data_IF_943542069146
#
_entry.id   IF_943542069146
#
_cell.length_a   1.000
_cell.length_b   1.000
_cell.length_c   1.000
_cell.angle_alpha   90.00
_cell.angle_beta   90.00
_cell.angle_gamma   90.00
#
_symmetry.space_group_name_H-M   'P 1'
#
loop_
_entity.id
_entity.type
_entity.pdbx_description
1 polymer ?
#
# COMPACT_ATOMS: atom_id res chain seq x y z
N UNK A 1 6.72 6.41 -4.31
CA UNK A 1 7.22 6.85 -3.15
C UNK A 1 8.43 5.90 -3.14
N UNK A 2 9.47 6.23 -2.23
CA UNK A 2 10.46 5.45 -2.07
C UNK A 2 10.37 4.45 -0.64
N UNK A 3 10.70 3.24 -1.42
CA UNK A 3 10.26 2.27 0.13
C UNK A 3 11.44 2.46 0.89
N UNK A 4 11.25 2.89 2.22
CA UNK A 4 12.21 3.43 3.53
C UNK A 4 12.26 2.01 4.51
N UNK A 5 11.49 1.16 4.08
CA UNK A 5 11.59 -0.06 5.58
C UNK A 5 11.56 -1.42 4.60
N UNK A 6 11.75 -2.78 5.11
CA UNK A 6 11.43 -3.77 4.65
C UNK A 6 11.66 -4.28 3.26
N UNK A 7 11.15 -5.39 2.92
CA UNK A 7 11.33 -5.80 1.59
C UNK A 7 11.01 -4.51 0.24
N UNK A 8 10.30 -3.29 0.43
CA UNK A 8 9.80 -2.16 -0.21
C UNK A 8 11.37 -1.84 -0.14
N UNK A 9 12.50 -1.33 0.14
CA UNK A 9 13.82 -0.60 0.11
C UNK A 9 14.14 -0.98 -1.19
N UNK A 10 14.74 0.51 -1.75
CA UNK A 10 14.82 0.67 -3.32
C UNK A 10 13.94 0.58 -4.24
N UNK A 11 12.77 -0.56 -4.12
CA UNK A 11 11.19 -0.30 -5.21
C UNK A 11 10.85 1.32 -5.48
N UNK A 12 11.24 1.27 -6.64
CA UNK A 12 10.16 2.60 -7.41
C UNK A 12 9.16 2.35 -8.39
N UNK A 13 7.80 2.81 -7.85
CA UNK A 13 6.74 2.75 -8.59
C UNK A 13 5.46 2.94 -7.63
N UNK A 14 4.16 2.37 -7.91
CA UNK A 14 3.52 2.57 -7.57
C UNK A 14 3.58 1.69 -6.21
N UNK A 15 2.44 1.78 -5.15
CA UNK A 15 2.63 1.00 -4.14
C UNK A 15 1.00 0.61 -3.32
N UNK A 16 1.23 0.02 -2.15
CA UNK A 16 -0.23 -0.16 -1.49
C UNK A 16 0.23 0.37 0.28
N UNK A 17 -0.18 1.31 1.04
CA UNK A 17 0.46 1.33 1.72
C UNK A 17 -0.29 2.28 2.96
N UNK A 18 -0.45 2.36 4.23
CA UNK A 18 -0.71 3.09 5.29
C UNK A 18 -0.69 4.68 5.24
N UNK A 19 -1.89 5.24 6.10
CA UNK A 19 -1.69 6.85 5.64
C UNK A 19 -1.77 7.59 7.08
N UNK A 20 -0.84 8.49 7.42
CA UNK A 20 -1.10 9.65 8.78
C UNK A 20 -1.81 10.52 8.08
N UNK A 21 -2.73 10.46 7.03
CA UNK A 21 -3.80 11.31 7.03
C UNK A 21 -5.33 10.37 5.96
N UNK A 22 -5.64 10.12 7.37
CA UNK A 22 -6.62 9.09 7.61
C UNK A 22 -8.18 9.57 6.75
N UNK A 23 -8.23 11.09 6.61
CA UNK A 23 -9.08 11.42 6.10
C UNK A 23 -8.89 11.64 3.97
N UNK A 24 -7.89 11.45 3.81
CA UNK A 24 -7.43 11.17 2.77
C UNK A 24 -8.10 9.41 1.62
N UNK A 25 -8.26 9.20 2.45
CA UNK A 25 -8.63 7.70 2.05
C UNK A 25 -10.21 8.14 1.36
N UNK A 26 -10.45 6.92 0.08
CA UNK A 26 -11.07 7.23 -0.69
C UNK A 26 -11.72 8.71 -1.18
N UNK A 27 -10.36 9.26 -1.31
CA UNK A 27 -10.36 10.45 -2.41
C UNK A 27 -9.34 10.51 -3.24
N UNK A 28 -9.17 11.10 -4.51
CA UNK A 28 -8.80 11.49 -5.28
C UNK A 28 -7.21 12.19 -4.64
N UNK A 29 -6.01 11.79 -3.50
CA UNK A 29 -5.36 12.52 -3.02
C UNK A 29 -3.85 11.88 -2.68
N UNK A 30 -3.84 10.78 -3.72
CA UNK A 30 -2.39 10.29 -3.46
C UNK A 30 -1.79 10.75 -5.30
N UNK A 31 -0.56 10.36 -4.97
CA UNK A 31 -0.12 10.62 -6.10
C UNK A 31 0.05 9.35 -6.92
N UNK A 32 -0.81 8.49 -6.91
CA UNK A 32 -1.79 7.43 -7.80
C UNK A 32 -0.68 6.06 -6.99
N UNK A 33 -0.58 5.83 -5.56
CA UNK A 33 0.04 4.94 -4.95
C UNK A 33 -1.52 4.73 -4.10
N UNK A 34 -2.41 3.49 -3.64
CA UNK A 34 -3.25 2.93 -3.12
C UNK A 34 -3.00 3.49 -1.30
N UNK A 35 -3.77 4.42 -0.76
CA UNK A 35 -3.69 4.61 0.71
C UNK A 35 -4.86 3.53 0.78
N UNK A 36 -4.47 2.63 2.19
CA UNK A 36 -5.40 2.04 3.06
C UNK A 36 -5.48 2.70 4.99
N UNK A 37 -6.26 2.36 5.41
CA UNK A 37 -5.84 2.71 6.91
C UNK A 37 -4.79 1.66 7.39
N UNK A 38 -4.44 2.23 8.32
CA UNK A 38 -2.77 0.99 8.80
C UNK A 38 -2.89 -0.28 9.34
N UNK A 39 -4.16 -0.49 9.93
CA UNK A 39 -4.75 -1.38 10.36
C UNK A 39 -5.15 -2.43 9.10
N UNK A 40 -5.87 -2.16 8.40
CA UNK A 40 -6.00 -2.84 6.78
C UNK A 40 -5.25 -2.93 5.93
N UNK A 41 -3.87 -2.34 5.85
CA UNK A 41 -2.44 -2.93 5.37
C UNK A 41 -1.86 -3.33 5.97
N UNK A 42 -2.10 -3.79 7.32
CA UNK A 42 -0.99 -4.41 8.24
C UNK A 42 -2.14 -5.59 8.13
N UNK A 43 -3.16 -5.84 8.18
CA UNK A 43 -4.22 -6.95 7.99
C UNK A 43 -4.08 -7.52 7.09
N UNK A 44 -4.12 -6.91 5.69
CA UNK A 44 -3.87 -7.39 4.12
C UNK A 44 -2.35 -8.54 4.03
N UNK A 45 -1.39 -6.94 4.64
CA UNK A 45 0.00 -7.74 4.47
C UNK A 45 0.46 -9.15 5.10
N UNK A 46 -0.23 -9.42 6.52
CA UNK A 46 -0.35 -11.04 6.49
C UNK A 46 -0.60 -11.27 6.22
N UNK A 47 -2.11 -11.28 4.69
CA UNK A 47 -2.21 -12.74 4.54
C UNK A 47 -1.48 -12.47 3.11
N UNK A 48 -0.55 -11.97 2.20
CA UNK A 48 0.14 -12.12 1.36
C UNK A 48 1.21 -12.72 1.70
N UNK A 49 1.68 -13.79 0.68
CA UNK A 49 2.86 -14.59 0.64
C UNK A 49 3.44 -13.81 -0.68
N UNK A 50 4.76 -13.94 -0.28
CA UNK A 50 5.75 -12.93 -1.20
C UNK A 50 5.86 -14.07 -2.55
N UNK A 51 5.81 -13.66 -4.01
CA UNK A 51 5.74 -14.52 -5.24
C UNK A 51 4.70 -15.45 -5.55
N UNK A 52 4.09 -15.49 -4.64
CA UNK A 52 2.58 -16.38 -4.88
C UNK A 52 1.09 -15.83 -4.53
N UNK A 53 1.20 -14.79 -4.00
CA UNK A 53 0.46 -13.96 -4.26
C UNK A 53 0.04 -12.80 -4.52
N UNK A 54 -0.95 -12.50 -5.55
CA UNK A 54 -1.43 -11.53 -6.26
C UNK A 54 -2.62 -10.58 -5.52
N UNK A 55 -2.37 -9.09 -5.71
CA UNK A 55 -3.45 -8.66 -5.57
C UNK A 55 -3.51 -7.68 -6.94
N UNK A 56 -5.06 -7.37 -7.30
CA UNK A 56 -5.98 -6.86 -8.56
C UNK A 56 -6.61 -5.81 -8.01
N UNK A 57 -6.27 -4.41 -8.30
CA UNK A 57 -6.78 -3.17 -8.14
C UNK A 57 -7.94 -3.09 -9.25
N UNK A 58 -9.47 -3.10 -8.48
CA UNK A 58 -10.19 -2.94 -9.30
C UNK A 58 -11.19 -1.31 -9.52
N UNK A 59 -11.47 -0.93 -10.58
CA UNK A 59 -12.26 0.46 -10.83
C UNK A 59 -13.19 0.56 -9.78
#
# INVERSE_FOLDING_TARGET
LEGISGAAVGQEGYGIHGTIEPESIGRSASLGCVRMHNEDVGFLHKLLTPGESTVVILP
#
